data_IF_703566011742
#
_entry.id   IF_703566011742
#
_cell.length_a   1.000
_cell.length_b   1.000
_cell.length_c   1.000
_cell.angle_alpha   90.00
_cell.angle_beta   90.00
_cell.angle_gamma   90.00
#
_symmetry.space_group_name_H-M   'P 1'
#
loop_
_entity.id
_entity.type
_entity.pdbx_description
1 polymer ?
#
# COMPACT_ATOMS: atom_id res chain seq x y z
N UNK A 1 -3.90 -39.24 -25.85
CA UNK A 1 -4.40 -38.20 -24.69
C UNK A 1 -3.80 -36.72 -25.13
N UNK A 2 -4.72 -36.03 -24.92
CA UNK A 2 -4.59 -34.29 -25.46
C UNK A 2 -4.22 -33.68 -24.73
N UNK A 3 -2.52 -33.38 -24.88
CA UNK A 3 -2.38 -32.22 -23.92
C UNK A 3 -2.86 -30.67 -23.79
N UNK A 4 -3.62 -30.47 -23.23
CA UNK A 4 -4.10 -29.37 -23.26
C UNK A 4 -3.33 -28.23 -23.11
N UNK A 5 -3.18 -27.37 -23.82
CA UNK A 5 -2.08 -26.10 -24.09
C UNK A 5 -3.06 -24.90 -23.87
N UNK A 6 -2.05 -24.76 -22.55
CA UNK A 6 -2.49 -22.94 -21.65
C UNK A 6 -2.60 -22.06 -22.58
N UNK A 7 -3.28 -20.97 -23.25
CA UNK A 7 -3.00 -20.38 -24.66
C UNK A 7 -2.52 -19.64 -24.21
N UNK A 8 -1.20 -18.47 -24.77
CA UNK A 8 -0.40 -18.04 -24.50
C UNK A 8 -0.75 -16.84 -24.74
N UNK A 9 -2.14 -16.11 -25.00
CA UNK A 9 -2.07 -14.68 -25.15
C UNK A 9 -2.93 -14.49 -23.54
N UNK A 10 -3.47 -15.02 -22.58
CA UNK A 10 -4.38 -14.24 -21.38
C UNK A 10 -2.92 -13.70 -20.61
N UNK A 11 -1.82 -14.44 -20.53
CA UNK A 11 -0.83 -13.40 -19.77
C UNK A 11 -0.47 -12.14 -19.59
N UNK A 12 -0.07 -11.99 -20.62
CA UNK A 12 0.28 -11.37 -21.69
C UNK A 12 -1.12 -9.84 -21.78
N UNK A 13 -1.96 -9.94 -21.37
CA UNK A 13 -3.16 -8.82 -21.46
C UNK A 13 -3.58 -8.08 -20.66
N UNK A 14 -2.85 -9.19 -19.15
CA UNK A 14 -3.18 -8.70 -18.10
C UNK A 14 -2.44 -7.62 -17.42
N UNK A 15 -0.85 -8.17 -17.58
CA UNK A 15 0.09 -7.40 -17.31
C UNK A 15 0.38 -6.23 -18.33
N UNK A 16 -0.06 -5.91 -19.43
CA UNK A 16 -0.22 -4.88 -19.96
C UNK A 16 -1.21 -3.78 -19.91
N UNK A 17 -2.43 -5.01 -19.28
CA UNK A 17 -3.72 -3.71 -18.35
C UNK A 17 -3.25 -2.99 -17.46
N UNK A 18 -2.45 -3.78 -16.40
CA UNK A 18 -1.85 -3.36 -15.38
C UNK A 18 -0.60 -2.77 -15.57
N UNK A 19 0.30 -2.50 -16.62
CA UNK A 19 1.12 -1.20 -16.93
C UNK A 19 0.32 -0.46 -17.33
N UNK A 20 -0.80 -0.30 -18.25
CA UNK A 20 -0.78 1.22 -18.64
C UNK A 20 -2.20 1.76 -17.41
N UNK A 21 -2.71 0.79 -16.58
CA UNK A 21 -3.33 1.38 -15.18
C UNK A 21 -2.22 2.19 -14.70
N UNK A 22 -1.17 1.90 -14.58
CA UNK A 22 0.00 2.17 -13.02
C UNK A 22 0.03 3.83 -14.03
N UNK A 23 1.00 3.93 -15.51
CA UNK A 23 0.75 4.91 -15.97
C UNK A 23 -0.29 5.77 -15.89
N UNK A 24 -1.22 5.63 -16.34
CA UNK A 24 -2.64 6.17 -16.24
C UNK A 24 -2.92 7.12 -14.88
N UNK A 25 -3.17 6.07 -14.06
CA UNK A 25 -3.43 6.41 -12.32
C UNK A 25 -1.96 7.40 -11.60
N UNK A 26 -0.51 7.01 -12.36
CA UNK A 26 0.05 7.86 -11.42
C UNK A 26 0.36 9.59 -12.31
N UNK A 27 -0.22 9.50 -13.74
CA UNK A 27 -0.51 10.76 -14.49
C UNK A 27 -1.00 11.27 -13.70
N UNK A 28 -2.61 11.14 -13.45
CA UNK A 28 -4.03 12.20 -14.14
C UNK A 28 -4.60 11.24 -12.11
N UNK A 29 -4.39 10.61 -12.05
CA UNK A 29 -4.85 10.11 -10.65
C UNK A 29 -5.69 9.01 -10.46
N UNK A 30 -6.76 8.82 -9.84
CA UNK A 30 -7.43 7.90 -9.86
C UNK A 30 -8.74 8.41 -10.91
N UNK A 31 -9.35 9.57 -10.13
CA UNK A 31 -10.37 10.07 -10.73
C UNK A 31 -10.19 10.57 -12.17
N UNK A 32 -9.09 11.26 -12.57
CA UNK A 32 -8.86 11.04 -14.17
C UNK A 32 -8.29 10.48 -14.93
N UNK A 33 -8.86 9.33 -14.80
CA UNK A 33 -8.12 8.05 -15.43
C UNK A 33 -9.41 7.03 -15.39
N UNK A 34 -9.68 6.36 -16.46
CA UNK A 34 -11.19 5.49 -16.61
C UNK A 34 -10.82 4.44 -17.42
N UNK A 35 -11.65 2.76 -17.10
CA UNK A 35 -11.38 1.78 -17.95
C UNK A 35 -11.12 2.14 -19.55
N UNK A 36 -11.87 2.71 -20.06
CA UNK A 36 -11.62 2.54 -21.58
C UNK A 36 -10.52 3.03 -21.82
N UNK A 37 -10.02 4.56 -20.96
CA UNK A 37 -8.79 4.87 -21.13
C UNK A 37 -7.51 3.95 -21.54
N UNK A 38 -7.69 2.83 -20.29
CA UNK A 38 -6.67 2.14 -19.56
C UNK A 38 -6.62 1.29 -20.50
N UNK A 39 -8.02 0.96 -20.96
CA UNK A 39 -8.01 -0.49 -22.12
C UNK A 39 -7.50 0.00 -23.51
N UNK A 40 -7.33 0.98 -23.74
CA UNK A 40 -7.16 1.69 -25.06
C UNK A 40 -5.38 1.84 -25.18
N UNK A 41 -4.87 2.01 -23.91
CA UNK A 41 -3.17 2.47 -23.67
C UNK A 41 -2.67 0.85 -23.46
N UNK A 42 -3.51 0.15 -23.62
CA UNK A 42 -3.13 -1.22 -22.93
C UNK A 42 -3.52 -2.07 -24.59
N UNK A 43 -3.89 -1.49 -24.94
CA UNK A 43 -4.17 -2.20 -26.59
C UNK A 43 -5.83 -3.71 -26.74
N UNK A 44 -6.32 -2.94 -25.54
CA UNK A 44 -7.30 -4.11 -25.33
C UNK A 44 -8.87 -3.07 -25.50
N UNK A 45 -10.10 -4.51 -25.34
CA UNK A 45 -10.80 -3.82 -25.22
C UNK A 45 -11.56 -3.44 -23.49
N UNK A 46 -12.42 -2.66 -23.33
CA UNK A 46 -13.18 -2.39 -21.89
C UNK A 46 -13.76 -3.80 -21.48
N UNK A 47 -14.11 -4.86 -22.00
CA UNK A 47 -14.44 -5.52 -21.23
C UNK A 47 -13.68 -6.92 -20.95
N UNK A 48 -12.32 -6.73 -21.85
CA UNK A 48 -11.43 -7.71 -21.38
C UNK A 48 -10.84 -6.99 -19.61
N UNK A 49 -10.68 -5.88 -19.71
CA UNK A 49 -10.40 -4.95 -17.92
C UNK A 49 -11.23 -5.62 -17.11
N UNK A 50 -12.55 -5.33 -17.48
CA UNK A 50 -13.63 -5.90 -16.50
C UNK A 50 -13.56 -7.64 -16.23
N UNK A 51 -13.11 -8.43 -17.53
CA UNK A 51 -13.15 -9.45 -17.01
C UNK A 51 -12.19 -10.30 -16.45
N UNK A 52 -10.77 -9.38 -15.88
CA UNK A 52 -9.77 -9.99 -15.14
C UNK A 52 -9.90 -9.02 -13.77
N UNK A 53 -10.60 -7.70 -13.82
CA UNK A 53 -10.36 -6.68 -12.66
C UNK A 53 -11.80 -6.94 -11.93
N UNK A 54 -12.59 -6.49 -12.64
CA UNK A 54 -14.06 -6.49 -12.45
C UNK A 54 -14.41 -5.22 -12.60
N UNK A 55 -13.69 -4.28 -11.51
CA UNK A 55 -14.05 -2.87 -11.14
C UNK A 55 -12.71 -2.11 -11.40
N UNK A 56 -12.72 -0.67 -11.46
CA UNK A 56 -11.60 0.36 -11.70
C UNK A 56 -10.99 0.50 -10.33
N UNK A 57 -11.27 0.11 -8.92
CA UNK A 57 -11.16 0.26 -7.97
C UNK A 57 -10.58 -0.92 -7.43
N UNK A 58 -10.94 -2.02 -8.00
CA UNK A 58 -9.74 -3.66 -8.04
C UNK A 58 -8.89 -3.45 -8.82
N UNK A 59 -8.73 -3.00 -10.28
CA UNK A 59 -7.85 -2.59 -11.01
C UNK A 59 -6.78 -1.58 -10.34
N UNK A 60 -7.04 -0.91 -9.84
CA UNK A 60 -5.98 -0.16 -8.98
C UNK A 60 -5.64 -0.36 -8.25
N UNK A 61 -6.37 -1.44 -6.98
CA UNK A 61 -5.63 -2.00 -5.75
C UNK A 61 -4.30 -2.94 -6.85
N UNK A 62 -4.71 -3.47 -7.94
CA UNK A 62 -3.79 -4.39 -8.48
C UNK A 62 -2.70 -3.66 -9.38
N UNK A 63 -3.02 -2.67 -9.63
CA UNK A 63 -2.12 -1.80 -10.28
C UNK A 63 -0.88 -1.26 -9.26
N UNK A 64 -1.17 -0.81 -8.42
CA UNK A 64 -0.14 -0.12 -7.30
C UNK A 64 0.25 -1.72 -6.58
N UNK A 65 1.62 -1.58 -7.29
CA UNK A 65 2.22 -2.59 -6.61
C UNK A 65 2.56 -2.06 -5.46
N UNK A 66 1.70 -2.70 -3.97
CA UNK A 66 2.15 -2.04 -2.71
C UNK A 66 3.64 -3.23 -2.74
N UNK A 67 4.85 -3.12 -2.82
CA UNK A 67 5.85 -3.90 -3.03
C UNK A 67 6.33 -4.77 -2.13
N UNK A 68 5.08 -5.11 -1.12
CA UNK A 68 5.71 -5.87 -0.16
C UNK A 68 3.96 -6.71 -0.39
N UNK A 69 4.20 -7.85 -0.13
CA UNK A 69 2.83 -9.27 -0.54
C UNK A 69 2.55 -8.34 0.95
N UNK A 70 1.45 -8.26 1.44
CA UNK A 70 0.59 -8.15 2.65
C UNK A 70 0.89 -8.90 3.56
N UNK A 71 0.80 -10.68 3.18
CA UNK A 71 0.79 -11.82 3.75
C UNK A 71 2.26 -12.13 4.46
N UNK A 72 3.18 -11.45 3.53
CA UNK A 72 4.49 -11.42 4.31
C UNK A 72 5.01 -10.38 5.82
N UNK A 73 4.12 -9.84 5.42
CA UNK A 73 4.40 -8.28 6.95
C UNK A 73 4.15 -9.20 7.83
N UNK A 74 3.29 -10.17 8.37
CA UNK A 74 3.51 -10.43 9.78
C UNK A 74 4.53 -11.58 9.76
N UNK A 75 5.09 -12.56 8.46
CA UNK A 75 6.05 -13.09 8.86
C UNK A 75 7.60 -12.12 9.33
N UNK A 76 7.98 -10.59 8.50
CA UNK A 76 8.81 -9.99 8.63
C UNK A 76 8.76 -9.01 10.12
N UNK A 77 7.21 -8.83 10.85
CA UNK A 77 7.67 -8.55 11.90
C UNK A 77 7.75 -9.82 12.78
N UNK A 78 7.37 -10.77 12.59
CA UNK A 78 7.81 -11.96 13.81
C UNK A 78 9.17 -12.20 13.62
N UNK A 79 9.64 -11.72 12.91
CA UNK A 79 11.53 -12.19 12.44
C UNK A 79 11.99 -11.17 13.44
N UNK A 80 12.11 -11.89 14.76
CA UNK A 80 13.21 -11.65 16.32
C UNK A 80 12.18 -11.29 17.46
N UNK A 81 12.53 -10.05 18.04
CA UNK A 81 12.07 -9.80 19.71
C UNK A 81 10.51 -9.20 19.33
N UNK A 82 9.82 -9.09 19.90
CA UNK A 82 8.39 -8.12 19.84
C UNK A 82 8.90 -7.21 20.11
N UNK A 83 10.10 -6.75 20.98
CA UNK A 83 10.24 -5.37 21.44
C UNK A 83 10.83 -4.58 20.52
N UNK A 84 11.07 -4.82 19.13
CA UNK A 84 11.79 -4.58 18.32
C UNK A 84 10.75 -4.55 16.93
N UNK A 85 9.76 -4.53 17.21
CA UNK A 85 8.33 -4.57 16.12
C UNK A 85 8.69 -3.23 15.93
N UNK A 86 8.62 -2.28 16.35
CA UNK A 86 8.43 -0.69 15.97
C UNK A 86 9.51 -0.24 15.21
N UNK A 87 10.87 -0.68 15.35
CA UNK A 87 11.96 -0.41 14.57
C UNK A 87 12.23 -0.96 13.08
N UNK A 88 11.02 -2.25 13.34
CA UNK A 88 10.90 -3.11 11.71
C UNK A 88 10.13 -2.85 10.99
N UNK A 89 8.93 -1.85 11.64
CA UNK A 89 7.85 -0.99 11.17
C UNK A 89 8.59 0.16 10.38
N UNK A 90 8.74 0.98 11.40
CA UNK A 90 9.56 2.11 11.05
C UNK A 90 10.71 1.59 9.31
N UNK A 91 11.64 0.63 9.52
CA UNK A 91 12.65 0.55 8.74
C UNK A 91 11.65 -0.03 7.53
N UNK A 92 10.58 -1.09 7.59
CA UNK A 92 9.97 -0.99 6.40
C UNK A 92 9.56 0.20 5.91
N UNK A 93 9.01 0.77 6.49
CA UNK A 93 8.40 2.23 5.78
C UNK A 93 9.13 3.30 5.10
N UNK A 94 10.26 3.07 5.64
CA UNK A 94 11.16 4.37 4.96
C UNK A 94 11.77 3.36 3.62
N UNK A 95 11.93 1.93 3.84
CA UNK A 95 12.28 1.08 2.64
C UNK A 95 11.57 1.33 1.32
N UNK A 96 10.09 1.60 1.90
CA UNK A 96 8.87 1.75 1.15
C UNK A 96 8.59 3.26 -0.04
N UNK A 97 8.82 3.86 1.05
CA UNK A 97 8.88 5.37 0.91
C UNK A 97 10.36 5.82 0.18
N UNK A 98 11.52 5.82 0.35
CA UNK A 98 12.57 6.12 -0.26
C UNK A 98 12.83 5.69 -1.48
N UNK A 99 12.34 4.86 -1.88
CA UNK A 99 12.58 3.97 -3.22
C UNK A 99 11.50 5.12 -3.83
N UNK A 100 11.79 5.70 -5.12
CA UNK A 100 11.29 6.53 -6.09
C UNK A 100 9.97 6.11 -7.03
N UNK A 101 10.22 5.13 -7.15
CA UNK A 101 8.91 4.25 -8.23
C UNK A 101 7.87 3.85 -7.02
N UNK A 102 8.03 3.21 -6.30
CA UNK A 102 6.88 3.02 -5.06
C UNK A 102 6.43 4.24 -4.63
N UNK A 103 7.29 5.16 -4.13
CA UNK A 103 6.99 6.41 -3.52
C UNK A 103 5.75 6.84 -4.75
N UNK A 104 6.32 7.03 -5.73
CA UNK A 104 5.33 7.97 -6.79
C UNK A 104 3.88 6.78 -6.90
N UNK A 105 3.65 6.03 -6.71
CA UNK A 105 2.95 4.79 -6.97
C UNK A 105 1.87 5.04 -5.21
N UNK A 106 2.40 5.20 -4.20
CA UNK A 106 1.82 5.64 -2.73
C UNK A 106 1.19 6.74 -3.13
N UNK A 107 2.27 8.05 -3.37
CA UNK A 107 1.74 9.68 -3.43
C UNK A 107 0.06 9.51 -4.27
N UNK A 108 0.08 8.25 -5.19
CA UNK A 108 -1.08 8.67 -6.51
C UNK A 108 -2.19 7.92 -5.65
N UNK A 109 -1.92 6.59 -4.60
CA UNK A 109 -2.75 6.11 -3.87
C UNK A 109 -3.72 7.37 -2.72
N UNK A 110 -2.39 7.90 -1.89
CA UNK A 110 -2.96 9.19 -0.95
C UNK A 110 -3.63 9.89 -1.53
N UNK A 111 -3.47 10.23 -2.75
CA UNK A 111 -4.01 11.71 -3.62
C UNK A 111 -6.02 10.85 -3.85
N UNK A 112 -5.52 10.25 -4.28
CA UNK A 112 -7.28 9.19 -4.50
C UNK A 112 -7.87 9.12 -3.72
N UNK A 113 -7.53 8.45 -1.85
CA UNK A 113 -7.96 8.53 -0.92
C UNK A 113 -8.98 10.11 -0.57
N UNK A 114 -8.16 11.20 -0.90
CA UNK A 114 -8.87 12.29 -0.27
C UNK A 114 -10.15 12.76 -1.14
N UNK A 115 -9.98 12.43 -2.55
CA UNK A 115 -10.15 13.37 -3.16
C UNK A 115 -11.86 11.93 -3.51
N UNK A 116 -11.46 10.50 -3.43
CA UNK A 116 -12.40 9.32 -4.35
C UNK A 116 -13.12 8.66 -3.10
N UNK A 117 -14.18 8.44 -2.19
CA UNK A 117 -14.57 7.92 -1.04
C UNK A 117 -14.04 6.14 -1.58
N UNK A 118 -14.75 5.77 -2.66
CA UNK A 118 -14.35 4.11 -2.86
C UNK A 118 -12.46 3.83 -2.70
N UNK A 119 -11.81 5.00 -3.67
CA UNK A 119 -10.50 4.83 -3.12
C UNK A 119 -10.21 4.89 -1.87
N UNK A 120 -10.98 5.44 -0.60
CA UNK A 120 -10.84 5.21 0.46
C UNK A 120 -11.02 4.51 1.42
N UNK A 121 -11.67 3.88 1.02
CA UNK A 121 -12.58 2.59 1.34
C UNK A 121 -11.48 1.27 1.40
N UNK A 122 -10.89 1.39 -0.06
CA UNK A 122 -10.20 0.55 -0.82
C UNK A 122 -9.28 0.41 0.01
N UNK A 123 -8.30 1.57 0.62
CA UNK A 123 -7.06 2.24 1.18
C UNK A 123 -7.11 1.93 2.52
N UNK A 124 -8.66 1.69 3.33
CA UNK A 124 -8.66 1.06 4.47
C UNK A 124 -8.74 -0.06 4.47
N UNK A 125 -9.53 -1.13 3.38
CA UNK A 125 -9.59 -2.24 3.59
C UNK A 125 -7.91 -2.92 3.22
N UNK A 126 -7.00 -2.16 2.55
CA UNK A 126 -5.49 -3.06 2.11
C UNK A 126 -5.10 -2.58 3.85
N UNK A 127 -4.87 -1.01 4.66
CA UNK A 127 -4.22 -0.81 5.14
C UNK A 127 -4.49 -1.44 6.74
N UNK A 128 -5.89 -1.46 6.80
CA UNK A 128 -6.25 -1.98 8.06
C UNK A 128 -6.25 -3.23 7.84
N UNK A 129 -6.78 -3.96 6.94
CA UNK A 129 -7.77 -5.52 7.31
C UNK A 129 -5.99 -6.33 6.80
N UNK A 130 -5.72 -6.09 5.56
CA UNK A 130 -4.53 -7.08 5.04
C UNK A 130 -2.82 -6.57 5.92
N UNK A 131 -2.82 -5.33 5.86
CA UNK A 131 -1.39 -5.06 6.37
C UNK A 131 -1.64 -5.12 7.74
N UNK A 132 -2.27 -4.46 8.67
CA UNK A 132 -1.99 -4.31 9.93
C UNK A 132 -2.69 -5.48 11.08
N UNK A 133 -3.79 -5.63 10.42
CA UNK A 133 -4.82 -6.78 11.47
C UNK A 133 -4.10 -8.05 11.36
N UNK A 134 -3.58 -8.55 10.32
CA UNK A 134 -2.54 -10.23 10.84
C UNK A 134 -1.61 -9.61 11.85
N UNK A 135 -1.45 -8.19 12.00
CA UNK A 135 -0.12 -8.19 13.28
C UNK A 135 -0.77 -8.50 14.45
N UNK A 136 -1.80 -7.16 14.75
CA UNK A 136 -2.38 -7.02 16.00
C UNK A 136 -3.30 -8.15 16.45
N UNK A 137 -3.98 -9.00 15.11
CA UNK A 137 -4.45 -10.33 15.76
C UNK A 137 -3.48 -11.44 16.61
N UNK A 138 -2.11 -10.98 16.33
CA UNK A 138 -1.13 -12.17 17.17
C UNK A 138 -0.43 -11.43 18.18
N UNK A 139 -0.93 -10.42 18.26
CA UNK A 139 -0.47 -9.56 20.16
C UNK A 139 -1.80 -10.18 20.61
N UNK A 140 -1.11 -10.62 22.03
CA UNK A 140 -2.44 -10.24 23.10
C UNK A 140 -2.32 -9.26 23.33
N UNK A 141 -3.22 -8.10 23.19
CA UNK A 141 -2.75 -6.95 23.66
C UNK A 141 -4.60 -6.09 24.36
N UNK A 142 -5.05 -5.91 24.32
CA UNK A 142 -6.09 -5.07 24.84
C UNK A 142 -6.52 -3.90 23.78
N UNK A 143 -7.50 -3.76 23.22
CA UNK A 143 -8.24 -2.98 22.08
C UNK A 143 -7.22 -2.61 20.54
N UNK A 144 -7.39 -4.24 20.00
CA UNK A 144 -6.09 -4.18 19.16
C UNK A 144 -6.53 -3.72 17.97
N UNK A 145 -8.37 -3.27 17.72
CA UNK A 145 -8.94 -2.25 17.10
C UNK A 145 -8.31 -0.79 16.85
N UNK A 146 -8.23 -0.18 18.43
CA UNK A 146 -7.76 1.28 18.13
C UNK A 146 -6.32 1.28 18.29
N UNK A 147 -5.74 0.12 18.47
CA UNK A 147 -3.93 -0.34 18.38
C UNK A 147 -3.49 -0.02 16.67
N UNK A 148 -4.26 -0.59 15.86
CA UNK A 148 -4.00 -0.45 14.59
C UNK A 148 -4.49 0.74 13.81
N UNK A 149 -5.08 1.29 14.02
CA UNK A 149 -6.30 2.74 13.65
C UNK A 149 -5.20 4.01 14.68
N UNK A 150 -4.21 4.02 15.10
CA UNK A 150 -3.61 4.67 16.21
C UNK A 150 -2.37 4.75 14.84
N UNK A 151 -1.79 3.05 14.84
CA UNK A 151 -0.38 2.94 14.33
C UNK A 151 -0.64 3.58 12.72
N UNK A 152 -1.67 3.17 11.96
CA UNK A 152 -2.10 3.65 10.84
C UNK A 152 -1.84 4.94 10.82
N UNK A 153 -2.56 5.50 11.81
CA UNK A 153 -2.85 7.30 11.46
C UNK A 153 -1.10 8.04 11.42
N UNK A 154 -0.30 7.26 12.21
CA UNK A 154 1.12 7.81 12.46
C UNK A 154 1.67 7.49 10.94
N UNK A 155 1.38 5.79 10.54
CA UNK A 155 2.35 5.75 9.12
C UNK A 155 1.68 6.58 7.79
N UNK A 156 0.87 7.49 8.11
CA UNK A 156 0.15 8.09 6.90
C UNK A 156 0.17 9.67 7.29
N UNK A 157 0.08 10.03 8.18
CA UNK A 157 0.55 10.95 8.57
C UNK A 157 2.12 11.87 8.76
N UNK A 158 3.16 10.30 8.89
CA UNK A 158 4.66 10.50 8.16
C UNK A 158 4.39 10.37 6.96
N UNK A 159 3.67 9.98 6.37
CA UNK A 159 3.76 9.85 4.97
C UNK A 159 3.63 11.31 4.33
N UNK A 160 2.39 11.84 4.16
CA UNK A 160 1.80 12.89 4.23
C UNK A 160 2.52 14.11 4.37
N UNK A 161 3.38 14.01 5.84
CA UNK A 161 4.03 15.14 6.01
C UNK A 161 5.55 14.97 5.43
N UNK A 162 6.24 13.97 5.55
CA UNK A 162 7.23 13.94 4.87
C UNK A 162 7.14 14.24 3.67
N UNK A 163 6.49 13.57 2.47
CA UNK A 163 6.62 13.54 1.17
C UNK A 163 5.41 14.08 0.25
N UNK A 164 4.70 14.27 1.27
CA UNK A 164 3.64 15.03 0.68
C UNK A 164 3.39 16.89 0.73
N UNK A 165 3.72 17.32 1.91
CA UNK A 165 3.39 18.51 2.44
C UNK A 165 5.19 19.01 2.45
N UNK A 166 6.32 18.50 2.67
CA UNK A 166 7.50 18.51 2.65
C UNK A 166 7.87 19.08 3.90
N UNK A 167 7.46 18.41 5.13
CA UNK A 167 7.87 19.94 6.94
C UNK A 167 8.81 19.53 7.14
N UNK A 168 9.74 20.51 6.88
CA UNK A 168 11.65 20.37 7.44
C UNK A 168 11.27 20.63 8.95
N UNK A 169 12.35 20.12 9.63
CA UNK A 169 13.40 19.23 9.10
C UNK A 169 12.92 17.29 8.84
N UNK A 170 11.80 17.23 9.14
CA UNK A 170 11.38 16.08 8.71
C UNK A 170 11.25 15.24 7.30
N UNK A 171 11.50 16.24 6.33
CA UNK A 171 11.77 16.30 4.79
C UNK A 171 13.05 15.68 4.56
N UNK A 172 13.83 16.49 5.38
CA UNK A 172 15.32 16.43 4.81
C UNK A 172 16.52 15.63 5.40
N UNK A 173 15.71 15.03 6.52
CA UNK A 173 16.53 14.18 7.60
C UNK A 173 16.43 13.26 7.47
N UNK A 174 17.77 12.11 7.31
CA UNK A 174 17.71 10.70 6.10
C UNK A 174 17.06 9.55 7.83
N UNK A 175 16.54 8.69 7.14
CA UNK A 175 16.15 7.29 7.68
C UNK A 175 16.85 6.71 8.72
N UNK A 176 17.95 7.04 8.70
CA UNK A 176 19.50 6.23 10.38
C UNK A 176 19.42 7.35 11.50
N UNK A 177 18.38 8.95 11.06
CA UNK A 177 17.95 9.65 11.85
C UNK A 177 16.34 9.40 12.63
N UNK A 178 15.78 9.15 11.69
CA UNK A 178 14.08 9.19 12.12
C UNK A 178 13.88 7.64 12.65
N UNK A 179 14.33 6.74 12.30
CA UNK A 179 13.92 5.23 12.30
C UNK A 179 13.79 5.24 14.12
N UNK A 180 15.13 5.51 14.87
CA UNK A 180 14.65 5.33 16.47
C UNK A 180 13.89 6.64 16.87
N UNK A 181 13.70 7.69 16.42
CA UNK A 181 13.07 8.31 16.64
C UNK A 181 11.46 7.67 16.82
N UNK A 182 10.53 7.34 15.81
CA UNK A 182 9.80 6.92 15.30
C UNK A 182 9.39 6.06 15.90
N UNK A 183 10.36 4.81 16.26
CA UNK A 183 9.71 3.59 16.26
C UNK A 183 9.45 3.01 17.89
N UNK A 184 9.80 4.16 19.14
CA UNK A 184 9.10 3.76 20.32
C UNK A 184 7.63 4.46 20.35
N UNK A 185 7.42 4.92 19.51
CA UNK A 185 5.80 5.32 19.30
C UNK A 185 4.89 4.26 18.73
N UNK A 186 5.73 3.29 17.38
CA UNK A 186 5.25 2.38 17.14
C UNK A 186 5.26 1.23 17.53
N UNK A 187 5.92 1.47 18.38
CA UNK A 187 6.26 0.07 19.17
C UNK A 187 5.17 0.25 20.55
N UNK A 188 5.01 1.48 21.49
CA UNK A 188 3.99 1.54 22.36
C UNK A 188 2.46 1.46 21.34
N UNK A 189 2.31 1.70 20.27
CA UNK A 189 0.74 1.37 19.79
C UNK A 189 0.55 -0.10 19.54
N UNK A 190 2.32 -1.21 19.62
CA UNK A 190 1.65 -2.50 19.34
C UNK A 190 1.49 -2.97 20.68
N UNK A 191 1.85 -2.55 21.65
CA UNK A 191 2.52 -3.59 22.69
C UNK A 191 2.49 -2.51 24.41
N UNK A 192 2.66 -1.33 24.07
CA UNK A 192 2.79 -0.35 25.17
C UNK A 192 1.37 0.06 25.83
N UNK A 193 1.30 1.14 26.63
CA UNK A 193 0.25 1.74 27.52
C UNK A 193 -0.35 2.85 26.33
N UNK A 194 -1.55 2.53 26.76
CA UNK A 194 -2.67 3.70 25.26
C UNK A 194 -3.30 4.07 26.26
N UNK A 195 -3.62 4.47 27.36
CA UNK A 195 -4.57 4.95 28.30
C UNK A 195 -3.26 6.33 28.84
#
# INVERSE_FOLDING_TARGET
>A
MAKTGRRPGQSGSRERILDAARHLFAERGYDGSSIRQIAADAGTDPALVHHYFGTKERLFVAAVRIPIDPRRIPALLADGPSSEAGVRIATMFFALWEDRDQRRALMGVLRSAVSDPGAAALIREIVIEQMLGPIVSRLDVADPELRITLLASQIVGLAVTRYIVAVEPLASLPPERLIPALAPTFQRYLDGPID
#
